data_IF_555574188963
#
_entry.id   IF_555574188963
#
_cell.length_a   1.000
_cell.length_b   1.000
_cell.length_c   1.000
_cell.angle_alpha   90.00
_cell.angle_beta   90.00
_cell.angle_gamma   90.00
#
_symmetry.space_group_name_H-M   'P 1'
#
loop_
_entity.id
_entity.type
_entity.pdbx_description
1 polymer ?
#
# COMPACT_ATOMS: atom_id res chain seq x y z
N UNK A 1 -19.88 18.03 0.32
CA UNK A 1 -19.17 16.87 -0.15
C UNK A 1 -17.67 17.16 0.04
N UNK A 2 -16.94 15.82 0.99
CA UNK A 2 -15.45 16.35 0.80
C UNK A 2 -14.91 16.28 -0.25
N UNK A 3 -13.56 17.42 -0.45
CA UNK A 3 -13.21 17.65 -2.12
C UNK A 3 -12.53 15.77 -2.27
N UNK A 4 -12.01 15.12 -1.35
CA UNK A 4 -11.56 13.99 -1.50
C UNK A 4 -12.44 12.63 -2.17
N UNK A 5 -13.78 12.87 -1.67
CA UNK A 5 -14.70 11.91 -2.18
C UNK A 5 -15.11 12.35 -3.53
N UNK A 6 -15.19 13.55 -4.12
CA UNK A 6 -15.15 14.13 -5.45
C UNK A 6 -14.36 13.31 -6.45
N UNK A 7 -12.90 13.70 -6.15
CA UNK A 7 -11.60 12.85 -6.13
C UNK A 7 -11.93 11.80 -6.73
N UNK A 8 -12.24 11.24 -5.80
CA UNK A 8 -12.39 9.06 -5.64
C UNK A 8 -13.44 8.86 -6.43
N UNK A 9 -14.15 9.91 -6.82
CA UNK A 9 -15.34 9.21 -7.98
C UNK A 9 -14.82 9.56 -9.41
N UNK A 10 -14.21 10.58 -9.60
CA UNK A 10 -14.02 11.07 -10.49
C UNK A 10 -12.84 10.44 -11.12
N UNK A 11 -12.74 9.16 -11.29
CA UNK A 11 -12.03 8.31 -12.32
C UNK A 11 -11.97 7.87 -13.61
N UNK A 12 -11.28 7.16 -14.57
CA UNK A 12 -11.05 5.85 -15.39
C UNK A 12 -11.23 4.99 -15.11
N UNK A 13 -12.34 4.28 -15.51
CA UNK A 13 -12.89 3.19 -15.28
C UNK A 13 -12.54 2.07 -16.57
N UNK A 14 -12.07 2.41 -17.37
CA UNK A 14 -12.47 1.64 -19.06
C UNK A 14 -10.91 2.27 -19.43
N UNK A 15 -10.94 1.08 -20.53
CA UNK A 15 -9.16 1.00 -21.23
C UNK A 15 -10.04 2.46 -22.40
N UNK A 16 -11.07 1.98 -22.72
CA UNK A 16 -11.59 2.64 -23.57
C UNK A 16 -11.32 4.42 -23.27
N UNK A 17 -11.99 4.76 -22.10
CA UNK A 17 -12.65 6.20 -21.76
C UNK A 17 -10.61 6.79 -21.17
N UNK A 18 -9.80 5.65 -20.87
CA UNK A 18 -8.13 6.18 -20.48
C UNK A 18 -7.65 6.55 -21.76
N UNK A 19 -7.59 5.46 -22.95
CA UNK A 19 -7.22 5.95 -24.25
C UNK A 19 -7.22 6.90 -24.91
N UNK A 20 -8.79 7.45 -24.75
CA UNK A 20 -9.09 8.79 -24.89
C UNK A 20 -8.67 9.23 -24.32
N UNK A 21 -8.55 9.64 -23.37
CA UNK A 21 -7.87 10.95 -22.52
C UNK A 21 -6.22 10.61 -22.70
N UNK A 22 -5.38 9.81 -23.02
CA UNK A 22 -4.27 9.29 -23.34
C UNK A 22 -3.74 9.76 -25.10
N UNK A 23 -5.14 10.06 -26.05
CA UNK A 23 -4.66 10.39 -27.22
C UNK A 23 -4.17 8.88 -28.10
N UNK A 24 -3.71 8.01 -26.80
CA UNK A 24 -3.49 6.78 -27.67
C UNK A 24 -4.18 5.12 -27.13
N UNK A 25 -4.56 4.37 -28.09
CA UNK A 25 -4.50 3.15 -28.10
C UNK A 25 -3.99 1.75 -27.59
N UNK A 26 -3.43 2.43 -26.52
CA UNK A 26 -2.44 1.21 -26.28
C UNK A 26 -2.85 0.32 -24.86
N UNK A 27 -3.71 1.02 -24.30
CA UNK A 27 -4.47 0.13 -22.96
C UNK A 27 -5.24 -0.77 -23.30
N UNK A 28 -5.74 -2.03 -22.74
CA UNK A 28 -6.86 -2.94 -22.83
C UNK A 28 -7.75 -3.17 -21.04
N UNK A 29 -8.87 -3.77 -21.28
CA UNK A 29 -9.46 -3.67 -20.29
C UNK A 29 -8.84 -5.12 -20.03
N UNK A 30 -9.04 -5.61 -18.72
CA UNK A 30 -8.66 -7.10 -17.99
C UNK A 30 -10.06 -7.21 -17.11
N UNK A 31 -9.20 -8.59 -16.29
CA UNK A 31 -10.65 -8.94 -15.42
C UNK A 31 -10.46 -7.98 -14.22
N UNK A 32 -9.32 -7.61 -13.53
CA UNK A 32 -9.19 -7.00 -12.45
C UNK A 32 -9.44 -5.64 -13.10
N UNK A 33 -9.94 -4.56 -12.94
CA UNK A 33 -10.96 -3.94 -14.05
C UNK A 33 -10.03 -2.27 -13.73
N UNK A 34 -9.80 -1.57 -14.89
CA UNK A 34 -9.05 0.00 -14.37
C UNK A 34 -9.32 0.48 -13.63
N UNK A 35 -9.10 1.52 -13.22
CA UNK A 35 -9.57 2.45 -11.76
C UNK A 35 -8.44 3.43 -11.40
N UNK A 36 -8.23 4.57 -11.85
CA UNK A 36 -7.19 6.27 -11.91
C UNK A 36 -8.45 7.14 -11.33
N UNK A 37 -8.01 7.54 -10.58
CA UNK A 37 -8.39 8.86 -10.48
C UNK A 37 -8.00 9.93 -11.60
N UNK A 38 -8.91 10.83 -11.93
CA UNK A 38 -8.39 11.92 -13.07
C UNK A 38 -6.98 12.82 -12.67
N UNK A 39 -7.41 13.28 -11.67
CA UNK A 39 -5.97 14.03 -11.17
C UNK A 39 -4.83 13.55 -10.49
N UNK A 40 -4.86 12.34 -10.49
CA UNK A 40 -3.81 11.61 -10.38
C UNK A 40 -3.19 11.11 -12.03
N UNK A 41 -4.45 10.51 -12.81
CA UNK A 41 -3.79 10.47 -13.99
C UNK A 41 -3.32 11.70 -15.10
N UNK A 42 -3.27 13.07 -14.57
CA UNK A 42 -2.96 14.30 -14.83
C UNK A 42 -1.69 13.76 -14.26
N UNK A 43 -1.16 14.09 -13.16
CA UNK A 43 0.29 14.02 -12.52
C UNK A 43 1.18 13.43 -13.42
N UNK A 44 0.41 11.93 -13.82
CA UNK A 44 1.17 10.48 -14.22
C UNK A 44 1.39 10.79 -15.75
N UNK A 45 0.44 12.00 -16.71
CA UNK A 45 0.63 11.86 -17.68
C UNK A 45 1.88 12.34 -18.30
N UNK A 46 2.46 11.50 -19.20
CA UNK A 46 3.73 12.06 -20.02
C UNK A 46 4.78 11.14 -18.93
N UNK A 47 4.78 10.37 -18.18
CA UNK A 47 5.68 9.53 -16.87
C UNK A 47 5.39 7.79 -17.22
N UNK A 48 5.69 7.24 -18.32
CA UNK A 48 5.51 5.67 -18.73
C UNK A 48 5.75 4.86 -17.64
N UNK A 49 6.62 5.23 -17.14
CA UNK A 49 7.34 4.66 -15.90
C UNK A 49 6.60 4.01 -14.72
N UNK A 50 5.58 5.12 -14.21
CA UNK A 50 4.64 5.02 -13.20
C UNK A 50 3.38 5.15 -13.83
N UNK A 51 2.84 5.22 -15.29
CA UNK A 51 2.06 4.83 -15.88
C UNK A 51 1.67 3.21 -15.82
N UNK A 52 2.58 2.71 -16.23
CA UNK A 52 3.03 0.70 -16.40
C UNK A 52 2.23 0.87 -15.27
N UNK A 53 2.25 1.46 -14.14
CA UNK A 53 1.80 0.27 -12.84
C UNK A 53 0.54 0.15 -12.76
N UNK A 54 -0.24 0.97 -13.60
CA UNK A 54 -1.56 0.86 -13.60
C UNK A 54 -2.80 0.49 -14.86
N UNK A 55 -1.94 0.51 -15.75
CA UNK A 55 -2.39 0.16 -17.52
C UNK A 55 -2.14 -1.20 -17.72
N UNK A 56 -2.41 -1.81 -18.49
CA UNK A 56 -1.93 -3.25 -19.75
C UNK A 56 -2.39 -2.87 -20.76
N UNK A 57 -0.98 -3.30 -21.65
CA UNK A 57 -1.12 -3.30 -23.19
C UNK A 57 -1.76 -4.35 -24.05
N UNK A 58 -1.36 -5.33 -23.18
CA UNK A 58 -1.74 -6.62 -23.33
C UNK A 58 -2.62 -7.28 -22.53
N UNK A 59 -3.61 -8.32 -23.04
CA UNK A 59 -3.94 -9.24 -21.80
C UNK A 59 -3.13 -10.12 -20.96
N UNK A 60 -3.13 -10.11 -20.15
CA UNK A 60 -2.04 -10.73 -18.99
C UNK A 60 -2.67 -12.46 -19.35
N UNK A 61 -1.64 -12.72 -19.53
CA UNK A 61 -1.57 -14.03 -19.55
C UNK A 61 -0.07 -15.17 -18.66
N UNK A 62 -0.55 -15.64 -17.23
CA UNK A 62 0.46 -16.24 -16.85
C UNK A 62 0.32 -17.64 -16.04
N UNK A 63 1.40 -18.32 -15.79
CA UNK A 63 1.35 -19.08 -14.55
C UNK A 63 1.21 -18.62 -13.35
N UNK A 64 0.96 -17.31 -13.05
CA UNK A 64 1.19 -16.94 -11.44
C UNK A 64 0.26 -17.18 -10.67
N UNK A 65 0.06 -17.53 -9.18
CA UNK A 65 -1.05 -17.87 -8.70
C UNK A 65 -2.10 -16.75 -8.28
N UNK A 66 -3.82 -17.30 -8.24
CA UNK A 66 -4.79 -16.10 -7.83
C UNK A 66 -4.73 -15.83 -6.46
N UNK A 67 -4.00 -16.71 -5.54
CA UNK A 67 -3.54 -16.15 -3.71
C UNK A 67 -2.28 -16.42 -3.56
N UNK A 68 -1.05 -15.84 -3.81
CA UNK A 68 0.26 -16.20 -3.82
C UNK A 68 0.19 -16.42 -2.66
N UNK A 69 -0.14 -15.62 -1.34
CA UNK A 69 -0.06 -15.59 0.35
C UNK A 69 -0.81 -16.44 1.40
N UNK A 70 -1.58 -16.62 0.64
CA UNK A 70 -2.88 -17.76 1.35
C UNK A 70 -3.04 -17.25 2.62
N UNK A 71 -3.34 -15.76 2.63
CA UNK A 71 -3.52 -15.12 3.92
C UNK A 71 -5.04 -15.54 4.39
N UNK A 72 -5.45 -15.85 3.89
CA UNK A 72 -7.02 -16.65 4.42
C UNK A 72 -6.71 -17.77 5.45
N UNK A 73 -5.64 -18.44 5.34
CA UNK A 73 -5.35 -19.71 5.98
C UNK A 73 -4.66 -19.52 7.54
N UNK A 74 -4.57 -17.83 7.99
CA UNK A 74 -4.36 -17.29 9.08
C UNK A 74 -5.22 -16.64 9.42
N UNK A 75 -6.59 -16.65 9.33
CA UNK A 75 -7.67 -16.58 9.72
C UNK A 75 -8.34 -16.97 10.82
N UNK A 76 -8.20 -16.12 12.04
CA UNK A 76 -8.88 -16.97 13.46
C UNK A 76 -10.00 -16.55 13.21
N UNK A 77 -10.90 -15.28 12.98
CA UNK A 77 -12.19 -14.46 12.86
C UNK A 77 -11.55 -13.85 11.46
N UNK A 78 -13.04 -14.15 11.09
CA UNK A 78 -13.14 -13.00 9.65
C UNK A 78 -12.93 -11.57 10.08
N UNK A 79 -11.84 -10.91 8.93
CA UNK A 79 -11.72 -9.76 8.75
C UNK A 79 -10.43 -9.70 9.59
N UNK A 80 -9.41 -10.48 10.06
CA UNK A 80 -8.93 -10.96 10.99
C UNK A 80 -7.84 -11.59 10.74
N UNK A 81 -5.97 -11.34 10.35
CA UNK A 81 -5.48 -12.36 9.62
C UNK A 81 -3.93 -12.44 10.65
N UNK A 82 -3.65 -13.72 11.41
CA UNK A 82 -3.28 -13.42 12.68
C UNK A 82 -1.74 -14.11 11.89
N UNK A 83 -0.72 -13.78 11.27
CA UNK A 83 0.38 -14.41 10.97
C UNK A 83 1.71 -14.31 11.76
N UNK A 84 1.92 -13.19 12.79
CA UNK A 84 2.78 -13.16 13.73
C UNK A 84 2.77 -12.53 15.13
N UNK A 85 3.30 -13.63 15.84
CA UNK A 85 3.09 -13.58 17.53
C UNK A 85 2.64 -12.06 18.20
N UNK A 86 2.86 -11.02 17.83
CA UNK A 86 2.80 -9.68 18.41
C UNK A 86 1.71 -8.56 17.52
N UNK A 87 1.38 -9.02 16.62
CA UNK A 87 0.94 -8.15 15.61
C UNK A 87 -0.38 -9.26 14.62
N UNK A 88 -1.09 -8.24 14.24
CA UNK A 88 -2.24 -8.73 13.79
C UNK A 88 -2.91 -7.70 12.42
N UNK A 89 -3.21 -8.23 11.03
CA UNK A 89 -4.31 -7.34 10.39
C UNK A 89 -5.64 -7.22 9.81
N UNK A 90 -5.90 -6.00 10.27
CA UNK A 90 -7.56 -6.14 9.63
C UNK A 90 -7.23 -5.80 8.28
N UNK A 91 -8.64 -6.66 7.53
CA UNK A 91 -9.27 -5.93 6.22
C UNK A 91 -10.28 -5.29 6.34
N UNK A 92 -9.96 -3.85 6.84
CA UNK A 92 -10.40 -2.86 6.55
C UNK A 92 -11.86 -2.37 5.59
N UNK A 93 -11.07 -2.66 4.49
CA UNK A 93 -11.96 -2.06 3.25
C UNK A 93 -11.20 -3.16 1.79
N UNK A 94 -12.19 -3.25 0.91
CA UNK A 94 -12.13 -3.88 -0.26
C UNK A 94 -11.98 -2.94 -1.62
N UNK A 95 -12.03 -1.95 -1.12
CA UNK A 95 -11.92 -0.53 -2.10
C UNK A 95 -10.69 -0.13 -2.22
N UNK A 96 -10.02 0.19 -3.15
CA UNK A 96 -8.51 1.24 -3.51
C UNK A 96 -9.15 2.07 -4.29
N UNK A 97 -8.97 3.62 -4.42
CA UNK A 97 -8.93 4.75 -5.31
C UNK A 97 -8.19 4.03 -6.26
N UNK A 98 -6.92 3.70 -6.46
CA UNK A 98 -6.58 2.83 -8.02
C UNK A 98 -6.42 1.53 -7.55
N UNK A 99 -6.21 1.04 -9.21
CA UNK A 99 -5.82 -0.94 -9.14
C UNK A 99 -4.68 -0.86 -9.68
N UNK A 100 -3.50 -1.04 -8.73
CA UNK A 100 -2.36 -1.46 -9.08
C UNK A 100 -2.17 -2.57 -9.82
N UNK A 101 -1.77 -3.24 -11.31
CA UNK A 101 -1.58 -3.94 -11.94
C UNK A 101 -0.57 -5.35 -11.68
N UNK A 102 0.15 -4.78 -10.22
CA UNK A 102 0.95 -6.07 -9.33
C UNK A 102 0.26 -5.98 -8.29
N UNK A 103 -1.21 -6.22 -7.83
CA UNK A 103 -1.66 -6.17 -6.84
C UNK A 103 -1.82 -7.90 -5.95
N UNK A 104 -1.80 -7.86 -5.40
CA UNK A 104 -1.77 -9.35 -4.87
C UNK A 104 -2.77 -9.44 -4.29
N UNK A 105 -3.27 -8.74 -3.82
CA UNK A 105 -5.02 -8.90 -2.92
C UNK A 105 -5.76 -8.58 -4.19
N UNK A 106 -5.67 -8.35 -5.62
CA UNK A 106 -6.87 -8.34 -6.60
C UNK A 106 -8.01 -9.31 -6.18
N UNK A 107 -7.40 -10.57 -5.71
CA UNK A 107 -8.77 -12.02 -6.18
C UNK A 107 -8.89 -12.36 -4.63
N UNK A 108 -8.51 -10.79 -3.85
CA UNK A 108 -8.59 -11.48 -2.20
C UNK A 108 -10.14 -11.55 -1.55
N UNK A 109 -10.82 -12.36 -0.85
CA UNK A 109 -12.54 -12.49 -0.82
C UNK A 109 -12.95 -11.93 0.50
N UNK A 110 -13.02 -10.83 -0.28
CA UNK A 110 -13.46 -9.07 0.80
C UNK A 110 -14.59 -9.05 1.26
N UNK A 111 -15.60 -9.61 0.20
CA UNK A 111 -17.23 -9.72 1.06
C UNK A 111 -17.76 -10.27 1.68
N UNK A 112 -16.65 -11.15 2.46
CA UNK A 112 -17.14 -12.26 4.00
C UNK A 112 -16.32 -11.64 4.81
N UNK A 113 -15.45 -10.38 5.09
CA UNK A 113 -14.37 -10.04 5.65
C UNK A 113 -14.56 -8.41 6.17
N UNK A 114 -15.65 -8.16 6.27
CA UNK A 114 -15.96 -6.92 6.75
C UNK A 114 -15.70 -6.16 8.32
N UNK A 115 -14.92 -5.78 8.49
CA UNK A 115 -14.38 -5.85 10.06
C UNK A 115 -15.15 -4.86 10.77
N UNK A 116 -15.89 -4.06 10.24
CA UNK A 116 -16.68 -3.29 10.87
C UNK A 116 -18.27 -4.38 11.65
N UNK A 117 -18.50 -5.43 10.50
CA UNK A 117 -19.06 -6.16 10.76
C UNK A 117 -18.71 -7.32 11.87
N UNK A 118 -17.41 -7.79 11.99
CA UNK A 118 -17.25 -8.79 13.00
C UNK A 118 -16.38 -7.96 13.85
N UNK A 119 -16.30 -7.04 14.27
CA UNK A 119 -15.82 -6.07 15.09
C UNK A 119 -16.06 -6.51 16.84
N UNK A 120 -17.26 -7.10 17.27
CA UNK A 120 -17.15 -7.80 18.35
C UNK A 120 -16.60 -9.22 18.39
N UNK A 121 -16.25 -10.06 17.64
CA UNK A 121 -15.42 -11.51 18.00
C UNK A 121 -13.78 -10.98 17.29
N UNK A 122 -13.33 -9.70 16.37
CA UNK A 122 -12.31 -9.23 16.74
C UNK A 122 -11.73 -8.89 18.07
N UNK A 123 -12.73 -7.50 18.85
CA UNK A 123 -12.44 -7.41 19.77
C UNK A 123 -12.21 -8.59 20.71
N UNK A 124 -13.21 -9.17 20.94
CA UNK A 124 -13.11 -10.33 22.23
C UNK A 124 -11.32 -11.32 21.57
N UNK A 125 -11.01 -11.56 20.19
CA UNK A 125 -9.83 -12.42 20.00
C UNK A 125 -8.70 -11.16 20.28
N UNK A 126 -8.69 -9.88 20.23
CA UNK A 126 -7.50 -8.89 20.32
C UNK A 126 -7.80 -9.26 22.28
N UNK A 127 -8.83 -8.76 22.87
CA UNK A 127 -8.49 -8.62 24.29
C UNK A 127 -8.20 -9.76 24.77
N UNK A 128 -8.24 -11.40 24.42
CA UNK A 128 -7.64 -12.46 24.68
C UNK A 128 -6.53 -12.62 24.81
N UNK A 129 -6.13 -12.40 23.46
CA UNK A 129 -4.70 -12.08 23.24
C UNK A 129 -3.61 -11.43 23.66
N UNK A 130 -3.25 -11.21 25.01
CA UNK A 130 -1.68 -10.27 25.20
C UNK A 130 -1.15 -10.43 25.04
N UNK A 131 -0.57 -11.40 24.20
CA UNK A 131 0.86 -11.15 23.20
C UNK A 131 0.88 -10.23 21.83
N UNK A 132 -0.48 -10.04 21.23
CA UNK A 132 -0.71 -8.71 20.18
C UNK A 132 -0.40 -7.22 20.81
N UNK A 133 0.49 -6.28 20.25
CA UNK A 133 0.55 -5.21 21.06
C UNK A 133 0.55 -3.85 19.39
N UNK A 134 0.47 -4.87 18.66
CA UNK A 134 0.49 -3.88 17.42
C UNK A 134 -1.37 -4.39 16.28
N UNK A 135 -1.80 -3.54 15.73
CA UNK A 135 -2.73 -3.91 14.72
C UNK A 135 -2.98 -3.11 13.66
N UNK A 136 -2.45 -3.56 12.75
CA UNK A 136 -1.90 -3.14 10.89
C UNK A 136 -3.69 -3.00 10.79
N UNK A 137 -4.79 -1.75 9.84
CA UNK A 137 -5.41 -1.53 9.26
C UNK A 137 -4.75 -1.47 7.86
N UNK A 138 -5.22 -2.55 6.89
CA UNK A 138 -5.24 -2.74 5.38
C UNK A 138 -6.35 -3.77 5.29
N UNK A 139 -5.67 -4.23 4.12
CA UNK A 139 -7.09 -4.81 3.15
C UNK A 139 -7.03 -3.97 1.31
N UNK A 140 -7.69 -3.97 0.70
CA UNK A 140 -7.41 -2.84 -0.68
C UNK A 140 -7.10 -1.61 0.13
N UNK A 141 -7.57 -0.60 0.47
CA UNK A 141 -7.00 0.43 1.47
C UNK A 141 -8.15 1.29 2.53
N UNK A 142 -7.48 1.73 3.61
CA UNK A 142 -8.47 1.27 4.54
C UNK A 142 -8.71 2.89 4.70
N UNK A 143 -8.05 4.15 3.79
CA UNK A 143 -7.83 5.70 4.17
C UNK A 143 -9.45 5.88 1.83
N UNK A 144 -9.91 4.44 2.18
CA UNK A 144 -11.11 4.33 1.87
C UNK A 144 -12.63 4.85 2.11
N UNK A 145 -12.66 4.02 3.52
CA UNK A 145 -13.81 4.56 4.26
C UNK A 145 -13.65 6.34 5.25
N UNK A 146 -15.15 6.60 5.47
CA UNK A 146 -15.14 8.02 5.61
C UNK A 146 -14.06 8.14 6.72
N UNK A 147 -14.02 9.71 7.75
CA UNK A 147 -13.64 9.77 9.00
C UNK A 147 -14.25 9.00 10.00
N UNK A 148 -15.36 9.35 10.01
CA UNK A 148 -16.16 8.41 11.02
C UNK A 148 -16.45 7.23 11.00
N UNK A 149 -16.18 6.43 10.10
CA UNK A 149 -15.68 4.89 10.08
C UNK A 149 -14.53 4.47 10.46
N UNK A 150 -13.74 5.11 10.16
CA UNK A 150 -12.13 4.99 10.10
C UNK A 150 -11.57 5.62 12.05
N UNK A 151 -12.14 6.82 12.47
CA UNK A 151 -12.43 7.23 13.91
C UNK A 151 -13.21 6.19 14.98
N UNK A 152 -14.06 5.60 14.72
CA UNK A 152 -14.92 4.62 15.28
C UNK A 152 -13.87 3.38 16.02
N UNK A 153 -13.43 2.85 14.64
CA UNK A 153 -12.40 1.50 14.44
C UNK A 153 -11.07 2.08 15.46
N UNK A 154 -10.88 2.91 15.18
CA UNK A 154 -9.20 3.45 16.11
C UNK A 154 -10.01 3.37 17.20
N UNK A 155 -10.51 4.43 17.43
CA UNK A 155 -11.16 4.60 18.67
C UNK A 155 -11.57 2.89 19.24
N UNK A 156 -12.24 1.94 19.16
CA UNK A 156 -12.28 0.70 19.19
C UNK A 156 -11.02 -0.10 19.61
N UNK A 157 -10.15 -0.17 18.33
CA UNK A 157 -8.88 -0.71 18.76
C UNK A 157 -8.01 0.25 20.12
N UNK A 158 -8.59 1.39 20.60
CA UNK A 158 -7.35 2.43 21.68
C UNK A 158 -8.00 1.88 22.88
N UNK A 159 -9.03 0.91 22.89
CA UNK A 159 -10.15 0.99 24.44
C UNK A 159 -9.28 -0.41 25.06
N UNK A 160 -8.32 -1.24 23.90
CA UNK A 160 -7.77 -2.49 24.59
C UNK A 160 -6.44 -2.08 24.77
N UNK A 161 -6.28 -2.19 26.13
CA UNK A 161 -4.84 -1.32 26.96
C UNK A 161 -3.46 -1.50 26.45
N UNK A 162 -3.32 -3.04 26.05
CA UNK A 162 -2.25 -3.76 25.91
C UNK A 162 -1.94 -3.50 24.42
N UNK A 163 -2.88 -2.97 23.36
CA UNK A 163 -2.42 -2.56 22.21
C UNK A 163 -1.49 -0.78 22.14
N UNK A 164 -0.73 -0.93 21.37
CA UNK A 164 0.12 0.07 21.74
C UNK A 164 0.18 0.69 20.02
N UNK A 165 0.39 0.20 19.11
CA UNK A 165 0.81 0.32 18.11
C UNK A 165 -0.55 0.24 16.71
N UNK A 166 -0.80 1.54 16.29
CA UNK A 166 -1.35 0.80 15.29
C UNK A 166 -0.84 1.47 14.10
N UNK A 167 -0.59 0.48 13.06
CA UNK A 167 -0.44 0.76 11.93
C UNK A 167 -1.24 0.65 10.61
N UNK A 168 -1.08 1.83 9.46
CA UNK A 168 -2.42 1.99 8.28
C UNK A 168 -1.45 1.53 7.24
N UNK A 169 -1.35 0.89 6.53
CA UNK A 169 -0.98 0.23 4.51
C UNK A 169 -1.80 1.45 3.95
N UNK A 170 -1.14 2.14 3.39
CA UNK A 170 -2.12 2.98 2.16
C UNK A 170 -1.71 3.44 0.91
N UNK A 171 -2.27 3.22 0.07
CA UNK A 171 -1.37 4.17 -1.39
C UNK A 171 -2.63 5.22 -1.50
N UNK A 172 -3.53 5.39 -1.49
CA UNK A 172 -4.76 6.22 -1.23
C UNK A 172 -3.84 7.53 -1.35
N UNK A 173 -3.41 7.40 -0.39
CA UNK A 173 -2.85 8.85 0.59
C UNK A 173 -1.79 10.03 -0.93
N UNK A 174 -1.12 9.13 -1.39
CA UNK A 174 -0.38 9.13 -2.23
C UNK A 174 -1.09 9.91 -3.64
N UNK A 175 -2.58 8.62 -3.93
CA UNK A 175 -2.90 8.86 -4.86
C UNK A 175 -4.31 10.30 -5.31
N UNK A 176 -4.76 10.45 -3.71
CA UNK A 176 -5.77 11.65 -3.58
C UNK A 176 -4.89 12.11 -2.02
N UNK A 177 -4.36 13.19 -1.83
CA UNK A 177 -3.63 13.73 -1.04
C UNK A 177 -4.76 14.72 -0.52
N UNK A 178 -5.42 14.83 -0.64
CA UNK A 178 -6.86 15.66 -0.14
C UNK A 178 -7.77 14.82 1.08
N UNK A 179 -7.29 13.22 0.96
CA UNK A 179 -7.58 12.80 1.71
C UNK A 179 -7.19 12.18 3.40
N UNK A 180 -5.99 13.41 3.69
CA UNK A 180 -5.78 14.17 4.74
C UNK A 180 -6.35 15.11 5.10
N UNK A 181 -7.14 15.00 5.56
CA UNK A 181 -8.57 16.00 6.37
C UNK A 181 -7.24 16.21 7.61
N UNK A 182 -8.13 17.59 7.86
CA UNK A 182 -7.68 18.12 9.35
C UNK A 182 -8.19 17.80 10.49
N UNK A 183 -9.14 16.80 10.38
CA UNK A 183 -10.25 15.88 11.08
C UNK A 183 -9.57 14.78 11.80
N UNK A 184 -9.25 14.05 10.69
CA UNK A 184 -8.59 12.87 10.84
C UNK A 184 -7.07 12.94 11.21
N UNK A 185 -6.14 14.08 10.82
CA UNK A 185 -4.76 14.36 10.93
C UNK A 185 -4.76 14.85 12.31
N UNK A 186 -5.63 15.75 12.79
CA UNK A 186 -5.57 16.13 14.57
C UNK A 186 -6.09 14.47 15.17
N UNK A 187 -7.00 14.17 14.78
CA UNK A 187 -7.72 12.79 15.57
C UNK A 187 -6.48 11.81 15.45
N UNK A 188 -5.74 11.23 14.52
CA UNK A 188 -4.38 10.91 15.18
C UNK A 188 -3.01 11.15 15.97
N UNK A 189 -3.01 12.22 15.71
CA UNK A 189 -2.02 12.82 16.43
C UNK A 189 -2.76 13.03 18.31
N UNK A 190 -3.87 13.04 19.01
CA UNK A 190 -3.90 13.17 19.75
C UNK A 190 -4.34 11.81 20.19
N UNK A 191 -4.16 10.46 19.27
CA UNK A 191 -4.78 9.19 19.55
C UNK A 191 -3.38 8.82 21.06
N UNK A 192 -3.55 7.62 22.03
CA UNK A 192 -2.85 7.27 22.59
C UNK A 192 -1.85 6.19 22.04
N UNK A 193 -1.99 5.79 21.03
CA UNK A 193 -1.59 4.46 20.36
C UNK A 193 -0.59 5.38 19.65
N UNK A 194 0.49 4.75 19.35
CA UNK A 194 2.04 5.03 18.29
C UNK A 194 1.44 4.78 17.17
N UNK A 195 1.13 5.91 16.31
CA UNK A 195 0.23 5.72 14.87
C UNK A 195 1.65 5.58 13.80
N UNK A 196 1.75 4.47 13.11
CA UNK A 196 2.55 4.28 11.87
C UNK A 196 1.55 4.58 10.80
N UNK A 197 2.17 4.96 9.37
CA UNK A 197 1.58 5.00 8.10
C UNK A 197 2.86 4.58 7.52
N UNK A 198 2.06 3.41 6.58
CA UNK A 198 3.38 2.84 5.83
C UNK A 198 2.62 3.11 4.32
N UNK A 199 2.95 4.49 3.53
CA UNK A 199 2.71 4.59 2.33
C UNK A 199 2.95 3.13 1.25
N UNK A 200 2.66 3.67 -0.05
CA UNK A 200 3.58 2.80 -1.06
C UNK A 200 3.40 3.47 -2.19
N UNK A 201 4.78 3.48 -2.76
CA UNK A 201 5.17 4.47 -3.40
C UNK A 201 6.61 4.04 -3.79
N UNK A 202 6.39 3.55 -5.56
CA UNK A 202 7.42 2.77 -6.20
C UNK A 202 8.28 3.58 -6.79
N UNK A 203 8.22 4.96 -7.21
CA UNK A 203 8.50 5.98 -8.21
C UNK A 203 8.61 7.36 -7.74
N UNK A 204 9.99 8.25 -7.87
CA UNK A 204 9.96 9.04 -7.13
C UNK A 204 8.98 10.34 -7.89
N UNK A 205 9.22 9.91 -9.34
CA UNK A 205 7.66 10.33 -9.98
C UNK A 205 6.40 10.69 -9.30
N UNK A 206 5.86 9.89 -8.82
CA UNK A 206 4.48 9.72 -8.11
C UNK A 206 4.63 10.74 -6.79
N UNK A 207 5.62 11.49 -6.17
CA UNK A 207 5.70 12.43 -5.36
C UNK A 207 5.10 13.87 -5.73
N UNK A 208 3.60 13.95 -5.87
CA UNK A 208 3.23 15.20 -6.26
C UNK A 208 3.75 16.18 -5.09
N UNK A 209 3.60 17.61 -5.58
CA UNK A 209 3.67 18.62 -4.90
C UNK A 209 2.63 18.85 -4.02
N UNK A 210 1.08 17.94 -4.19
CA UNK A 210 -0.08 18.41 -3.33
C UNK A 210 -0.12 16.96 -2.36
N UNK A 211 0.19 16.32 -2.73
CA UNK A 211 1.03 15.36 -1.91
C UNK A 211 1.77 15.54 -0.79
N UNK A 212 2.70 16.14 -0.99
CA UNK A 212 4.18 16.62 -0.12
C UNK A 212 3.64 17.75 0.90
N UNK A 213 2.54 18.71 -0.04
CA UNK A 213 1.42 19.80 0.94
C UNK A 213 0.96 19.13 1.93
N UNK A 214 0.00 17.96 1.54
CA UNK A 214 -0.28 17.39 2.72
C UNK A 214 0.47 16.46 4.00
N UNK A 215 0.58 15.64 3.35
CA UNK A 215 1.92 15.09 4.13
C UNK A 215 2.34 15.96 5.45
N UNK A 216 2.70 17.32 5.46
CA UNK A 216 3.02 17.83 6.70
C UNK A 216 2.11 18.25 7.71
N UNK A 217 0.31 17.98 6.98
CA UNK A 217 -0.52 17.64 8.52
C UNK A 217 0.01 16.16 9.29
N UNK A 218 0.33 15.04 8.96
CA UNK A 218 0.77 14.43 9.31
C UNK A 218 1.93 14.23 10.09
N UNK A 219 3.29 14.94 10.00
CA UNK A 219 4.34 15.56 10.61
C UNK A 219 3.65 15.67 12.14
N UNK A 220 4.46 15.07 12.88
CA UNK A 220 3.90 14.87 14.36
C UNK A 220 4.65 13.97 15.18
N UNK A 221 5.12 14.22 16.50
CA UNK A 221 6.00 13.22 17.07
C UNK A 221 5.30 11.74 17.52
N UNK A 222 3.99 11.93 17.77
CA UNK A 222 3.26 10.38 17.69
C UNK A 222 2.89 9.74 16.62
N UNK A 223 3.53 10.07 14.85
CA UNK A 223 3.18 9.39 13.84
C UNK A 223 4.53 9.16 12.95
N UNK A 224 5.18 8.13 12.74
CA UNK A 224 5.81 7.53 11.93
C UNK A 224 5.82 7.02 11.01
N UNK A 225 6.17 8.02 9.77
CA UNK A 225 5.95 7.84 8.09
C UNK A 225 7.04 7.18 7.56
N UNK A 226 6.85 5.98 7.00
CA UNK A 226 7.52 4.78 6.47
C UNK A 226 6.78 4.64 4.88
N UNK A 227 7.74 4.03 4.02
CA UNK A 227 7.50 3.75 2.60
C UNK A 227 7.36 2.16 2.14
N UNK A 228 6.72 1.65 2.09
CA UNK A 228 7.41 0.11 1.24
C UNK A 228 7.38 0.66 -0.05
N UNK A 229 7.75 -0.28 -0.97
CA UNK A 229 8.12 -0.20 -2.46
C UNK A 229 7.89 -1.79 -2.98
N UNK A 230 7.83 -2.04 -4.08
CA UNK A 230 7.58 -3.20 -4.96
C UNK A 230 8.47 -3.10 -5.81
N UNK A 231 9.41 -3.92 -5.88
CA UNK A 231 10.54 -3.76 -6.65
C UNK A 231 10.19 -4.60 -8.42
N UNK A 232 9.78 -3.09 -9.57
CA UNK A 232 8.98 -3.93 -10.59
C UNK A 232 9.82 -3.50 -12.04
N UNK A 233 9.82 -4.63 -12.93
CA UNK A 233 10.23 -4.26 -14.04
C UNK A 233 10.00 -2.91 -14.94
N UNK A 234 10.81 -2.29 -15.35
CA UNK A 234 10.68 -1.21 -16.35
C UNK A 234 9.89 -0.33 -15.35
N UNK A 235 9.89 -0.12 -14.16
CA UNK A 235 9.11 0.95 -13.25
C UNK A 235 10.39 1.44 -12.55
N UNK A 236 10.88 0.65 -11.63
CA UNK A 236 11.64 1.12 -10.78
C UNK A 236 12.97 0.02 -10.32
N UNK A 237 13.21 -1.01 -11.47
CA UNK A 237 14.04 -2.38 -11.55
C UNK A 237 15.47 -1.17 -11.54
N UNK A 238 16.43 -0.41 -11.09
CA UNK A 238 17.23 0.36 -11.16
C UNK A 238 17.67 1.36 -10.32
N UNK A 239 18.98 0.82 -9.95
CA UNK A 239 19.39 1.74 -8.58
C UNK A 239 19.55 3.05 -8.57
N UNK A 240 19.56 4.17 -9.43
CA UNK A 240 19.54 5.46 -9.14
C UNK A 240 18.21 6.00 -8.92
N UNK A 241 16.96 5.08 -9.79
CA UNK A 241 15.90 5.69 -9.49
C UNK A 241 15.55 5.16 -7.94
N UNK A 242 15.36 4.01 -7.63
CA UNK A 242 15.19 3.53 -6.01
C UNK A 242 16.25 3.88 -5.34
N UNK A 243 17.45 4.96 -5.55
CA UNK A 243 18.39 5.42 -4.42
C UNK A 243 17.65 7.00 -4.54
N UNK A 244 17.37 7.70 -5.46
CA UNK A 244 17.18 8.90 -5.78
C UNK A 244 15.11 8.83 -4.59
N UNK A 245 14.30 7.65 -5.06
CA UNK A 245 13.28 7.62 -4.05
C UNK A 245 13.49 7.44 -2.88
N UNK A 246 14.54 6.84 -2.49
CA UNK A 246 14.79 6.50 -0.63
C UNK A 246 15.42 8.03 -0.29
N UNK A 247 15.92 8.92 -0.91
CA UNK A 247 16.40 9.98 -0.74
C UNK A 247 15.26 11.35 -1.01
N UNK A 248 14.55 11.13 -1.39
CA UNK A 248 13.14 12.21 -1.85
C UNK A 248 12.54 11.65 -1.10
N UNK A 249 12.05 10.66 -0.28
CA UNK A 249 11.20 10.73 0.88
C UNK A 249 11.30 11.00 2.11
N UNK A 250 13.13 10.95 2.31
CA UNK A 250 13.53 11.18 3.59
C UNK A 250 13.45 12.81 3.54
N UNK A 251 13.95 13.67 2.28
CA UNK A 251 13.66 14.97 2.33
C UNK A 251 11.95 15.30 2.88
N UNK A 252 11.55 14.71 2.62
CA UNK A 252 9.68 15.02 3.07
C UNK A 252 9.61 14.58 4.21
N UNK A 253 10.05 13.85 5.29
CA UNK A 253 10.03 12.79 6.54
C UNK A 253 9.37 11.35 6.36
N UNK A 254 9.96 10.74 5.10
CA UNK A 254 8.89 9.40 5.18
C UNK A 254 10.47 8.55 4.90
N UNK A 255 10.83 7.24 5.99
CA UNK A 255 11.70 6.51 6.04
C UNK A 255 10.94 5.05 5.11
N UNK A 256 12.37 5.05 3.94
CA UNK A 256 12.52 4.00 3.04
C UNK A 256 12.47 2.55 4.05
N UNK A 257 11.39 1.93 4.22
CA UNK A 257 11.15 0.60 4.88
C UNK A 257 11.42 -0.56 4.63
N UNK A 258 10.58 -1.16 3.25
CA UNK A 258 11.12 -2.35 2.80
C UNK A 258 10.66 -2.21 1.12
N UNK A 259 11.49 -2.65 -0.01
CA UNK A 259 11.55 -2.86 -0.99
C UNK A 259 11.05 -4.90 -1.01
N UNK A 260 10.04 -4.57 -1.52
CA UNK A 260 9.20 -6.37 -1.48
C UNK A 260 9.85 -6.83 -2.91
N UNK A 261 10.05 -7.90 -3.16
CA UNK A 261 10.29 -8.92 -4.42
C UNK A 261 8.73 -9.01 -4.50
N UNK A 262 8.21 -9.27 -6.00
CA UNK A 262 6.75 -8.92 -6.58
C UNK A 262 6.50 -10.35 -6.21
N UNK A 263 5.22 -10.30 -5.33
CA UNK A 263 4.24 -11.83 -5.28
C UNK A 263 4.34 -12.30 -6.79
N UNK A 264 4.10 -13.55 -6.76
CA UNK A 264 3.54 -14.13 -7.58
C UNK A 264 2.42 -14.20 -8.05
N UNK A 265 1.22 -12.85 -8.39
CA UNK A 265 0.03 -12.99 -8.75
C UNK A 265 -0.25 -13.43 -10.08
N UNK A 266 -1.25 -13.57 -10.58
CA UNK A 266 -1.70 -13.98 -11.72
C UNK A 266 -1.78 -12.27 -12.48
N UNK A 267 -1.18 -12.67 -13.57
CA UNK A 267 -1.05 -11.20 -14.73
C UNK A 267 -0.18 -10.27 -14.27
N UNK A 268 1.09 -10.04 -13.32
CA UNK A 268 1.60 -9.85 -13.04
C UNK A 268 2.75 -10.04 -13.65
N UNK A 269 3.49 -11.36 -13.59
CA UNK A 269 4.41 -11.76 -14.44
C UNK A 269 5.76 -10.68 -15.41
N UNK A 270 5.00 -9.43 -15.95
CA UNK A 270 5.40 -8.32 -16.45
C UNK A 270 6.60 -8.13 -15.63
N UNK A 271 5.97 -7.63 -14.59
CA UNK A 271 6.93 -6.83 -13.39
C UNK A 271 8.15 -7.52 -12.79
N UNK A 272 8.03 -8.84 -13.60
CA UNK A 272 9.08 -9.83 -12.70
C UNK A 272 10.44 -9.55 -12.67
N UNK A 273 11.31 -9.34 -11.87
CA UNK A 273 12.92 -8.98 -12.09
C UNK A 273 13.67 -10.08 -11.44
N UNK A 274 14.41 -10.32 -12.20
CA UNK A 274 15.21 -11.68 -12.50
C UNK A 274 16.35 -11.50 -11.19
N UNK A 275 16.42 -12.81 -10.69
CA UNK A 275 17.32 -12.81 -8.96
C UNK A 275 18.81 -11.67 -9.54
N UNK A 276 19.56 -12.29 -10.44
CA UNK A 276 20.87 -11.77 -10.31
C UNK A 276 20.81 -10.26 -10.67
N UNK A 277 19.77 -9.53 -11.29
CA UNK A 277 19.70 -8.37 -11.24
C UNK A 277 19.37 -7.65 -9.91
N UNK A 278 18.27 -8.26 -9.86
CA UNK A 278 17.90 -7.73 -7.91
C UNK A 278 19.09 -7.61 -7.04
N UNK A 279 19.87 -8.81 -7.29
CA UNK A 279 21.01 -8.58 -6.01
C UNK A 279 22.03 -7.02 -6.57
N UNK A 280 22.50 -7.35 -7.94
CA UNK A 280 23.42 -5.91 -8.29
C UNK A 280 22.63 -4.82 -7.87
N UNK A 281 21.25 -4.12 -8.29
CA UNK A 281 20.75 -3.39 -7.91
C UNK A 281 20.67 -3.03 -6.28
N UNK A 282 20.28 -3.92 -5.90
CA UNK A 282 20.52 -3.72 -4.15
C UNK A 282 21.80 -3.83 -3.56
N UNK A 283 22.76 -4.18 -4.20
CA UNK A 283 24.39 -3.77 -3.93
C UNK A 283 24.64 -2.36 -4.14
N UNK A 284 24.24 -1.56 -5.48
CA UNK A 284 24.06 -0.85 -5.90
C UNK A 284 23.59 0.01 -5.22
N UNK A 285 22.33 0.05 -4.62
CA UNK A 285 21.59 0.92 -3.69
C UNK A 285 22.45 0.93 -2.17
N UNK A 286 23.28 -0.35 -1.85
CA UNK A 286 23.70 -0.40 -0.57
C UNK A 286 25.14 0.92 -0.59
N UNK A 287 25.77 0.22 -1.97
CA UNK A 287 27.10 1.59 -1.90
C UNK A 287 26.30 3.07 -2.31
N UNK A 288 25.20 3.58 -2.64
CA UNK A 288 24.57 4.78 -3.04
C UNK A 288 23.87 5.31 -1.49
N UNK A 289 23.58 4.77 -0.62
CA UNK A 289 22.66 5.24 0.49
C UNK A 289 23.18 5.09 1.91
N UNK A 290 22.78 5.60 2.48
CA UNK A 290 22.98 5.74 4.38
C UNK A 290 21.78 4.45 4.89
N UNK A 291 22.71 4.08 5.79
CA UNK A 291 22.49 2.59 6.13
C UNK A 291 20.81 2.93 6.32
N UNK A 292 20.24 3.93 7.18
CA UNK A 292 18.82 3.96 7.47
C UNK A 292 17.88 4.76 6.44
N UNK A 293 18.12 4.84 5.02
CA UNK A 293 17.61 4.75 3.97
C UNK A 293 17.49 4.26 2.79
N UNK A 294 18.71 2.91 3.25
CA UNK A 294 18.43 1.79 2.72
C UNK A 294 17.13 0.48 2.84
N UNK A 295 15.83 0.56 2.07
CA UNK A 295 15.06 -0.16 2.97
C UNK A 295 15.26 -1.79 3.05
N UNK A 296 14.63 -2.52 3.47
CA UNK A 296 15.06 -4.11 4.07
C UNK A 296 14.43 -4.58 2.58
N UNK A 297 15.03 -5.30 1.79
CA UNK A 297 15.19 -6.73 0.83
C UNK A 297 14.20 -7.85 1.25
N UNK A 298 13.00 -7.75 0.95
CA UNK A 298 12.36 -8.47 1.62
C UNK A 298 11.34 -9.58 0.26
N UNK A 299 10.73 -10.98 0.49
CA UNK A 299 10.09 -11.32 0.01
C UNK A 299 9.16 -12.01 0.87
N UNK A 300 7.48 -12.01 0.56
CA UNK A 300 6.48 -12.80 1.40
C UNK A 300 6.63 -14.48 0.64
N UNK A 301 6.43 -15.58 1.37
CA UNK A 301 6.37 -16.81 0.50
C UNK A 301 5.13 -17.39 1.32
N UNK A 302 4.29 -16.58 1.61
CA UNK A 302 3.48 -17.23 2.40
C UNK A 302 3.24 -17.89 3.62
N UNK A 303 4.63 -17.48 4.52
CA UNK A 303 4.71 -17.89 5.51
C UNK A 303 4.31 -17.34 7.07
N UNK A 304 4.90 -17.40 7.95
CA UNK A 304 4.70 -17.21 9.06
C UNK A 304 5.22 -15.53 9.48
N UNK A 305 6.59 -15.32 8.49
CA UNK A 305 7.10 -13.92 8.40
C UNK A 305 7.47 -13.62 7.15
N UNK A 306 7.58 -12.56 6.64
CA UNK A 306 8.62 -12.46 5.44
C UNK A 306 10.02 -12.28 5.85
N UNK A 307 10.78 -12.88 4.79
CA UNK A 307 11.75 -13.21 4.33
C UNK A 307 12.89 -12.28 4.52
N UNK A 308 13.78 -12.01 4.90
CA UNK A 308 14.98 -11.05 4.29
C UNK A 308 15.62 -11.94 2.92
N UNK A 309 15.79 -11.09 2.22
CA UNK A 309 16.51 -11.52 1.07
C UNK A 309 17.86 -11.80 0.65
N UNK A 310 18.63 -12.65 1.51
CA UNK A 310 19.94 -13.09 2.09
C UNK A 310 20.17 -13.94 0.49
N UNK A 311 21.26 -13.24 -0.36
CA UNK A 311 22.22 -13.63 -1.00
C UNK A 311 23.41 -13.55 -1.22
N UNK A 312 23.51 -13.05 -0.48
CA UNK A 312 25.09 -12.71 -0.18
C UNK A 312 25.71 -13.65 1.17
#
# INVERSE_FOLDING_TARGET
>A
MNIWQDEARKCFKTAKEFNEYLNNKTCVDLEFPLKIPKKFAQHIKGKPQVLKQFISTKKEQDDFNISPLNDEKNMPVEGLIHKYKNRVLLITSQHCFVHCRYCFRQNFPYQTNDVLKYWQEISDYLSNNKNINEVILSGGDPMSLSDEKLIKLITNISTINHIKTLRIHTRNLVIIPTRITNIFANFLKENRLNIVIVFHINHFLELSDEFIKQLNKLKDNNITLLNQSVLLKGVNDNAEILTKLSNDLFMIGILPYYLHLLDRVKGSKQFLVEENEIIKIYQAMQENLSGYLLPKLVQDKGGLAKEIFNSF
#
